data_IF_013304544605
#
_entry.id   IF_013304544605
#
_cell.length_a   1.000
_cell.length_b   1.000
_cell.length_c   1.000
_cell.angle_alpha   90.00
_cell.angle_beta   90.00
_cell.angle_gamma   90.00
#
_symmetry.space_group_name_H-M   'P 1'
#
loop_
_entity.id
_entity.type
_entity.pdbx_description
1 polymer ?
#
# COMPACT_ATOMS: atom_id res chain seq x y z
N UNK A 1 1.75 25.95 -5.17
CA UNK A 1 1.62 24.78 -5.30
C UNK A 1 0.25 24.81 -4.59
N UNK A 2 -0.30 23.82 -5.10
CA UNK A 2 -1.90 23.51 -4.67
C UNK A 2 -1.43 22.11 -4.16
N UNK A 3 -2.28 22.14 -2.95
CA UNK A 3 -2.69 20.84 -1.58
C UNK A 3 -3.42 20.34 -1.39
N UNK A 4 -4.82 21.32 -2.10
CA UNK A 4 -6.29 20.64 -2.36
C UNK A 4 -6.63 19.30 -2.32
N UNK A 5 -7.35 18.01 -2.05
CA UNK A 5 -7.74 16.79 -1.92
C UNK A 5 -7.86 17.11 -3.54
N UNK A 6 -7.48 15.60 -4.09
CA UNK A 6 -8.07 15.20 -5.33
C UNK A 6 -9.44 14.35 -4.92
N UNK A 7 -10.28 14.36 -6.04
CA UNK A 7 -11.41 14.14 -5.76
C UNK A 7 -10.91 12.53 -6.46
N UNK A 8 -11.34 11.37 -5.97
CA UNK A 8 -11.37 10.37 -6.29
C UNK A 8 -12.33 9.62 -6.94
N UNK A 9 -12.70 8.77 -7.56
CA UNK A 9 -13.89 7.80 -8.35
C UNK A 9 -13.97 7.48 -7.11
N UNK A 10 -15.60 6.50 -7.31
CA UNK A 10 -15.69 5.53 -6.36
C UNK A 10 -14.90 4.13 -6.09
N UNK A 11 -14.61 3.62 -7.45
CA UNK A 11 -13.32 2.46 -7.27
C UNK A 11 -12.34 2.76 -6.78
N UNK A 12 -11.37 4.24 -7.12
CA UNK A 12 -10.16 4.69 -6.48
C UNK A 12 -10.60 4.53 -4.79
N UNK A 13 -11.47 6.04 -4.94
CA UNK A 13 -12.13 5.48 -2.94
C UNK A 13 -11.71 4.28 -2.07
N UNK A 14 -12.33 3.20 -2.86
CA UNK A 14 -12.67 1.85 -2.18
C UNK A 14 -11.50 1.23 -2.33
N UNK A 15 -10.78 1.69 -2.98
CA UNK A 15 -8.96 0.91 -3.17
C UNK A 15 -8.47 1.44 -2.22
N UNK A 16 -7.99 2.97 -1.93
CA UNK A 16 -7.51 3.73 -1.07
C UNK A 16 -8.28 3.21 0.62
N UNK A 17 -9.42 3.32 0.38
CA UNK A 17 -9.73 2.64 1.90
C UNK A 17 -9.53 1.44 2.36
N UNK A 18 -9.37 0.52 1.18
CA UNK A 18 -8.87 -1.26 1.62
C UNK A 18 -7.39 -1.34 1.45
N UNK A 19 -6.66 -0.75 1.05
CA UNK A 19 -5.57 -0.51 1.11
C UNK A 19 -4.76 -0.06 2.78
N UNK A 20 -6.00 0.87 2.85
CA UNK A 20 -5.87 1.57 4.74
C UNK A 20 -5.61 0.76 5.96
N UNK A 21 -6.98 0.05 5.81
CA UNK A 21 -7.00 -0.59 6.60
C UNK A 21 -6.47 -2.08 6.68
N UNK A 22 -5.76 -2.87 5.24
CA UNK A 22 -4.77 -3.93 4.92
C UNK A 22 -3.34 -3.08 5.49
N UNK A 23 -2.85 -2.17 5.35
CA UNK A 23 -2.07 -1.46 6.03
C UNK A 23 -1.88 -1.59 7.52
N UNK A 24 -3.03 -0.97 7.65
CA UNK A 24 -3.07 -0.60 9.38
C UNK A 24 -3.05 -1.90 10.62
N UNK A 25 -3.38 -2.88 9.82
CA UNK A 25 -3.52 -4.57 9.81
C UNK A 25 -1.94 -5.04 10.39
N UNK A 26 -1.71 -5.10 9.33
CA UNK A 26 0.09 -5.19 9.25
C UNK A 26 1.43 -4.45 9.34
N UNK A 27 0.89 -3.20 9.49
CA UNK A 27 1.96 -2.31 9.93
C UNK A 27 1.43 -2.24 11.47
N UNK A 28 2.39 -2.61 11.95
CA UNK A 28 1.96 -3.20 13.83
C UNK A 28 2.47 -1.95 14.50
N UNK A 29 2.34 -1.76 15.50
CA UNK A 29 2.85 -0.59 16.51
C UNK A 29 4.55 -1.19 16.53
N UNK A 30 4.55 -2.59 16.91
CA UNK A 30 5.87 -3.24 16.95
C UNK A 30 6.73 -2.97 15.33
N UNK A 31 6.41 -3.20 14.73
CA UNK A 31 6.91 -2.81 13.22
C UNK A 31 7.01 -1.53 13.38
N UNK A 32 6.72 -0.60 13.54
CA UNK A 32 6.67 0.86 13.72
C UNK A 32 8.39 1.36 14.76
N UNK A 33 7.91 0.61 15.85
CA UNK A 33 8.77 0.42 17.06
C UNK A 33 10.12 0.27 16.89
N UNK A 34 10.11 -1.07 15.94
CA UNK A 34 11.79 -2.02 15.60
C UNK A 34 12.20 -0.92 14.58
N UNK A 35 11.34 -0.19 13.49
CA UNK A 35 12.11 0.63 11.96
C UNK A 35 12.53 1.75 13.11
N UNK A 36 11.97 1.94 13.59
CA UNK A 36 12.70 3.53 14.99
C UNK A 36 14.12 3.70 14.88
N UNK A 37 13.85 2.07 16.37
CA UNK A 37 15.03 1.58 17.16
C UNK A 37 16.23 1.34 16.45
N UNK A 38 15.86 1.07 15.21
CA UNK A 38 17.14 0.02 14.24
C UNK A 38 17.69 0.87 13.14
N UNK A 39 16.63 1.64 12.63
CA UNK A 39 16.73 2.07 11.36
C UNK A 39 16.47 1.16 10.13
N UNK A 40 16.56 -0.11 9.88
CA UNK A 40 15.96 -0.99 9.30
C UNK A 40 14.76 -1.33 9.32
N UNK A 41 14.15 -0.20 7.68
CA UNK A 41 13.17 -0.22 7.20
C UNK A 41 12.79 -1.05 6.53
N UNK A 42 13.60 -2.28 6.80
CA UNK A 42 12.61 -3.47 5.85
C UNK A 42 11.93 -4.23 7.31
N UNK A 43 10.63 -5.17 7.05
CA UNK A 43 10.30 -5.88 7.84
C UNK A 43 10.07 -7.21 6.76
N UNK A 44 10.00 -8.34 6.96
CA UNK A 44 9.63 -9.51 5.80
C UNK A 44 8.68 -9.65 6.05
N UNK A 45 7.75 -9.70 7.47
CA UNK A 45 6.73 -10.06 7.36
C UNK A 45 5.49 -9.16 6.88
N UNK A 46 5.96 -7.83 6.95
CA UNK A 46 4.85 -7.24 6.35
C UNK A 46 5.23 -7.73 4.58
N UNK A 47 6.10 -7.56 4.11
CA UNK A 47 6.58 -8.11 2.49
C UNK A 47 5.45 -8.76 2.48
N UNK A 48 6.01 -10.26 3.25
CA UNK A 48 5.34 -11.68 2.83
C UNK A 48 3.69 -11.12 3.00
N UNK A 49 3.20 -10.74 3.91
CA UNK A 49 2.10 -10.12 3.62
C UNK A 49 0.92 -9.83 2.61
N UNK A 50 1.79 -8.80 1.93
CA UNK A 50 1.68 -7.63 1.01
C UNK A 50 1.64 -8.67 -0.65
N UNK A 51 2.89 -9.64 -0.71
CA UNK A 51 3.22 -10.63 -1.57
C UNK A 51 1.43 -11.61 -1.54
N UNK A 52 1.55 -12.39 -0.32
CA UNK A 52 -0.34 -12.95 -0.23
C UNK A 52 -1.49 -12.22 -0.26
N UNK A 53 -1.23 -11.18 -0.03
CA UNK A 53 -2.17 -10.13 -1.00
C UNK A 53 -2.11 -9.36 -2.05
N UNK A 54 -1.10 -9.85 -3.03
CA UNK A 54 -0.98 -10.23 -4.32
C UNK A 54 -0.57 -8.33 -4.66
N UNK A 55 -0.72 -7.62 -3.90
CA UNK A 55 -0.17 -5.81 -4.20
C UNK A 55 1.17 -6.24 -4.66
N UNK A 56 2.09 -6.84 -4.27
CA UNK A 56 3.32 -6.55 -5.42
C UNK A 56 2.86 -7.04 -6.63
N UNK A 57 2.44 -7.76 -6.87
CA UNK A 57 2.19 -8.69 -8.23
C UNK A 57 1.51 -7.97 -9.11
N UNK A 58 0.80 -7.01 -8.59
CA UNK A 58 -0.10 -5.39 -8.99
C UNK A 58 0.36 -4.71 -9.89
N UNK A 59 1.57 -4.49 -8.80
CA UNK A 59 2.51 -3.48 -9.23
C UNK A 59 3.71 -3.91 -9.73
N UNK A 60 4.03 -4.67 -10.07
CA UNK A 60 5.00 -5.43 -10.77
C UNK A 60 4.67 -5.25 -11.81
N UNK A 61 3.65 -6.36 -12.04
CA UNK A 61 2.82 -6.93 -13.33
C UNK A 61 1.99 -5.22 -14.09
N UNK A 62 2.91 -4.42 -14.71
CA UNK A 62 1.93 -3.04 -15.51
C UNK A 62 0.84 -4.06 -16.35
N UNK A 63 1.19 -4.77 -17.13
CA UNK A 63 0.36 -5.54 -18.66
C UNK A 63 -0.95 -6.99 -17.48
N UNK A 64 -0.57 -6.70 -16.59
CA UNK A 64 -1.60 -7.96 -16.38
C UNK A 64 -2.37 -7.37 -15.82
N UNK A 65 -4.25 -8.13 -16.00
CA UNK A 65 -5.66 -7.31 -15.59
C UNK A 65 -6.41 -7.12 -14.73
N UNK A 66 -5.22 -7.34 -13.10
CA UNK A 66 -5.42 -6.34 -12.49
C UNK A 66 -4.63 -5.51 -11.99
N UNK A 67 -3.51 -5.15 -12.82
CA UNK A 67 -2.62 -4.13 -12.65
C UNK A 67 -2.87 -2.98 -12.12
N UNK A 68 -2.21 -2.19 -11.03
CA UNK A 68 -2.70 -0.88 -10.72
C UNK A 68 -2.94 0.27 -11.75
N UNK A 69 -4.02 0.61 -11.85
CA UNK A 69 -4.10 2.12 -12.49
C UNK A 69 -3.20 2.92 -12.53
N UNK A 70 -3.09 3.98 -13.05
CA UNK A 70 -2.56 4.98 -12.59
C UNK A 70 -2.74 5.83 -11.16
N UNK A 71 -3.42 5.93 -11.03
CA UNK A 71 -4.24 6.43 -9.50
C UNK A 71 -4.03 5.57 -8.74
N UNK A 72 -4.25 4.62 -8.94
CA UNK A 72 -4.32 3.30 -7.74
C UNK A 72 -2.93 3.38 -7.87
N UNK A 73 -1.36 3.51 -8.23
CA UNK A 73 0.07 3.20 -8.27
C UNK A 73 0.76 5.20 -7.19
N UNK A 74 -0.44 5.81 -7.07
CA UNK A 74 -0.50 6.85 -6.22
C UNK A 74 -0.85 7.21 -4.75
N UNK A 75 -1.58 5.98 -4.32
CA UNK A 75 -2.45 5.48 -3.61
C UNK A 75 -1.90 5.01 -3.02
N UNK A 76 -1.36 3.75 -3.71
CA UNK A 76 -0.28 2.82 -3.02
C UNK A 76 1.33 3.37 -2.97
#
# INVERSE_FOLDING_TARGET
MDFSRVDLSGEDQKFQDEVRTFLSDVVTEDVIRRDRETGDNFDEGVHLALGAAGYLEREWKADADNAFTRVQRRIW
#
